data_IF_689803576496
#
_entry.id   IF_689803576496
#
_cell.length_a   1.000
_cell.length_b   1.000
_cell.length_c   1.000
_cell.angle_alpha   90.00
_cell.angle_beta   90.00
_cell.angle_gamma   90.00
#
_symmetry.space_group_name_H-M   'P 1'
#
loop_
_entity.id
_entity.type
_entity.pdbx_description
1 polymer ?
#
# COMPACT_ATOMS: atom_id res chain seq x y z
N UNK A 1 -1.24 2.81 -12.58
CA UNK A 1 -2.20 2.09 -13.13
C UNK A 1 -2.99 0.93 -11.97
N UNK A 2 -3.96 1.02 -11.86
CA UNK A 2 -4.32 -0.29 -11.09
C UNK A 2 -4.21 -1.40 -11.84
N UNK A 3 -4.31 -2.19 -10.96
CA UNK A 3 -4.06 -3.73 -11.34
C UNK A 3 -5.98 -4.61 -11.45
N UNK A 4 -6.48 -4.57 -12.29
CA UNK A 4 -8.03 -5.22 -12.68
C UNK A 4 -8.50 -6.28 -11.85
N UNK A 5 -9.74 -6.22 -11.21
CA UNK A 5 -9.98 -7.27 -10.39
C UNK A 5 -10.67 -7.98 -10.94
N UNK A 6 -11.07 -8.30 -12.18
CA UNK A 6 -12.04 -9.10 -12.73
C UNK A 6 -10.90 -10.04 -13.85
N UNK A 7 -9.41 -9.50 -14.01
CA UNK A 7 -8.57 -10.34 -14.52
C UNK A 7 -8.03 -11.05 -13.77
N UNK A 8 -8.11 -10.95 -12.70
CA UNK A 8 -6.99 -11.71 -11.28
C UNK A 8 -8.14 -12.52 -11.18
N UNK A 9 -9.47 -12.15 -10.75
CA UNK A 9 -10.66 -13.14 -10.24
C UNK A 9 -11.07 -14.14 -11.36
N UNK A 10 -10.13 -14.31 -12.55
CA UNK A 10 -10.92 -15.04 -13.75
C UNK A 10 -9.81 -16.04 -14.03
N UNK A 11 -8.54 -15.16 -13.89
CA UNK A 11 -6.90 -16.41 -13.58
C UNK A 11 -7.17 -17.31 -12.27
N UNK A 12 -7.82 -16.63 -11.65
CA UNK A 12 -7.81 -17.37 -10.23
C UNK A 12 -9.31 -18.76 -10.38
N UNK A 13 -9.84 -18.37 -10.66
CA UNK A 13 -10.96 -19.14 -11.06
C UNK A 13 -10.63 -20.47 -12.11
N UNK A 14 -9.89 -20.22 -13.26
CA UNK A 14 -9.83 -20.71 -14.19
C UNK A 14 -8.25 -22.16 -13.62
N UNK A 15 -7.65 -21.11 -12.72
CA UNK A 15 -6.54 -22.31 -12.10
C UNK A 15 -6.92 -23.08 -11.24
N UNK A 16 -8.37 -22.40 -10.21
CA UNK A 16 -8.97 -23.33 -8.96
C UNK A 16 -9.96 -24.31 -9.86
N UNK A 17 -10.36 -24.37 -10.81
CA UNK A 17 -11.34 -25.15 -11.58
C UNK A 17 -10.47 -26.08 -11.85
N UNK A 18 -9.10 -26.01 -12.86
CA UNK A 18 -8.23 -27.04 -13.52
C UNK A 18 -7.65 -28.15 -11.55
N UNK A 19 -7.44 -27.22 -10.94
CA UNK A 19 -7.56 -28.67 -9.57
C UNK A 19 -8.50 -29.04 -8.71
N UNK A 20 -9.57 -28.91 -9.74
CA UNK A 20 -10.57 -29.93 -9.14
C UNK A 20 -11.44 -28.93 -7.78
N UNK A 21 -11.08 -28.27 -7.54
CA UNK A 21 -11.34 -28.02 -5.86
C UNK A 21 -12.33 -27.44 -5.52
N UNK A 22 -13.19 -27.30 -6.31
CA UNK A 22 -14.76 -26.39 -6.70
C UNK A 22 -14.59 -24.87 -6.22
N UNK A 23 -15.53 -24.39 -6.47
CA UNK A 23 -16.10 -23.03 -6.83
C UNK A 23 -15.39 -21.61 -5.65
N UNK A 24 -14.76 -21.22 -5.54
CA UNK A 24 -14.25 -19.66 -5.09
C UNK A 24 -15.54 -19.05 -5.35
N UNK A 25 -16.11 -18.46 -4.28
CA UNK A 25 -17.20 -17.51 -3.93
C UNK A 25 -16.81 -16.18 -3.95
N UNK A 26 -17.57 -14.93 -4.72
CA UNK A 26 -17.22 -14.04 -4.80
C UNK A 26 -16.86 -13.33 -3.69
N UNK A 27 -17.39 -13.41 -2.75
CA UNK A 27 -17.23 -12.92 -1.44
C UNK A 27 -15.78 -13.41 -0.27
N UNK A 28 -15.24 -15.20 -0.85
CA UNK A 28 -14.42 -15.73 -0.15
C UNK A 28 -13.28 -14.98 -1.08
N UNK A 29 -13.08 -14.88 -2.75
CA UNK A 29 -12.40 -14.12 -3.49
C UNK A 29 -12.26 -13.00 -2.77
N UNK A 30 -12.67 -12.00 -2.10
CA UNK A 30 -12.85 -10.62 -1.64
C UNK A 30 -11.74 -10.85 -0.61
N UNK A 31 -12.24 -11.73 0.46
CA UNK A 31 -11.74 -11.62 1.75
C UNK A 31 -9.99 -12.16 1.60
N UNK A 32 -9.50 -12.99 0.10
CA UNK A 32 -8.44 -13.80 0.00
C UNK A 32 -7.88 -12.50 -0.45
N UNK A 33 -8.45 -11.44 -1.64
CA UNK A 33 -7.89 -10.26 -2.27
C UNK A 33 -7.27 -9.56 -1.34
N UNK A 34 -8.06 -9.02 -0.20
CA UNK A 34 -7.80 -8.10 0.53
C UNK A 34 -6.45 -8.64 1.79
N UNK A 35 -6.71 -9.65 1.81
CA UNK A 35 -5.27 -10.44 2.66
C UNK A 35 -4.52 -10.33 1.55
N UNK A 36 -4.00 -11.13 0.66
CA UNK A 36 -2.94 -11.08 -0.29
C UNK A 36 -2.54 -9.53 -0.58
N UNK A 37 -3.20 -8.39 -0.94
CA UNK A 37 -3.37 -7.48 -0.95
C UNK A 37 -2.17 -6.42 0.31
N UNK A 38 -2.70 -6.48 1.69
CA UNK A 38 -1.98 -6.81 2.38
C UNK A 38 -0.65 -7.11 2.65
N UNK A 39 -0.35 -7.99 2.67
CA UNK A 39 1.03 -8.66 2.84
C UNK A 39 1.66 -8.89 1.63
N UNK A 40 1.32 -8.38 0.55
CA UNK A 40 2.24 -7.59 -1.04
C UNK A 40 2.62 -6.62 -0.40
N UNK A 41 1.80 -5.91 0.14
CA UNK A 41 1.94 -4.05 0.87
C UNK A 41 3.32 -3.96 1.63
N UNK A 42 3.08 -4.85 2.77
CA UNK A 42 3.77 -5.34 4.07
C UNK A 42 5.64 -5.58 3.47
N UNK A 43 5.04 -6.62 2.17
CA UNK A 43 6.34 -6.80 2.18
C UNK A 43 7.25 -6.18 1.35
N UNK A 44 7.11 -4.77 0.47
CA UNK A 44 7.81 -3.84 0.14
C UNK A 44 9.11 -3.11 1.43
N UNK A 45 8.32 -3.11 2.49
CA UNK A 45 9.03 -1.69 3.09
C UNK A 45 10.03 -3.28 3.95
N UNK A 46 9.84 -4.17 4.30
CA UNK A 46 10.79 -5.29 4.61
C UNK A 46 12.16 -5.77 3.19
N UNK A 47 11.42 -5.47 2.09
CA UNK A 47 12.28 -5.37 1.17
C UNK A 47 13.45 -4.67 0.81
N UNK A 48 12.89 -2.91 0.90
CA UNK A 48 13.63 -1.93 0.81
C UNK A 48 14.78 -2.03 1.85
N UNK A 49 14.59 -2.17 2.93
CA UNK A 49 15.26 -2.27 4.33
C UNK A 49 16.37 -3.23 4.11
N UNK A 50 16.21 -4.28 3.57
CA UNK A 50 16.95 -5.03 3.03
C UNK A 50 17.97 -5.24 2.13
N UNK A 51 17.17 -4.15 1.29
CA UNK A 51 18.63 -3.61 -0.20
C UNK A 51 19.32 -2.43 0.14
N UNK A 52 18.55 -1.29 1.06
CA UNK A 52 19.31 -0.51 1.32
C UNK A 52 20.83 -0.92 2.20
N UNK A 53 20.24 -2.06 3.02
CA UNK A 53 21.77 -2.15 3.71
C UNK A 53 22.74 -3.14 2.63
N UNK A 54 22.29 -3.73 2.08
CA UNK A 54 23.07 -4.69 1.27
C UNK A 54 23.19 -4.52 -0.29
N UNK A 55 22.83 -3.40 -1.10
CA UNK A 55 22.98 -3.13 -2.55
C UNK A 55 23.18 -1.63 -2.45
N UNK A 56 24.54 -1.89 -2.95
CA UNK A 56 24.95 0.07 -3.39
C UNK A 56 25.00 -0.18 -5.16
N UNK A 57 24.00 -0.90 -5.75
CA UNK A 57 24.06 -0.76 -7.45
C UNK A 57 23.72 0.15 -7.83
N UNK A 58 23.96 1.36 -8.52
CA UNK A 58 23.24 1.87 -9.22
C UNK A 58 23.17 2.08 -10.54
N UNK A 59 22.30 1.97 -10.70
CA UNK A 59 21.61 1.60 -12.11
C UNK A 59 20.28 2.42 -12.66
N UNK A 60 20.05 3.01 -13.55
CA UNK A 60 18.85 3.04 -14.46
C UNK A 60 17.64 1.91 -14.43
N UNK A 61 18.00 0.88 -14.23
CA UNK A 61 16.81 -0.17 -14.72
C UNK A 61 17.04 -1.65 -13.88
N UNK A 62 18.29 -1.35 -13.31
CA UNK A 62 18.67 -2.99 -12.22
C UNK A 62 18.66 -2.35 -10.93
N UNK A 63 18.51 -1.44 -10.36
CA UNK A 63 18.87 -0.77 -8.80
C UNK A 63 17.43 -1.21 -8.09
N UNK A 64 17.75 -2.67 -7.47
CA UNK A 64 16.88 -2.73 -6.82
C UNK A 64 15.74 -1.50 -5.47
N UNK A 65 16.58 -1.09 -5.17
CA UNK A 65 15.98 0.09 -4.29
C UNK A 65 15.13 1.25 -5.10
N UNK A 66 15.37 1.61 -6.52
CA UNK A 66 14.68 2.61 -7.12
C UNK A 66 13.66 1.55 -7.39
N UNK A 67 13.61 0.77 -7.52
CA UNK A 67 12.52 -0.26 -8.67
C UNK A 67 11.34 -0.64 -7.51
N UNK A 68 12.27 -0.61 -5.96
CA UNK A 68 10.87 -1.14 -4.70
C UNK A 68 10.32 0.22 -4.48
N UNK A 69 11.28 1.18 -4.36
CA UNK A 69 10.63 3.08 -4.29
C UNK A 69 9.56 2.87 -5.15
N UNK A 70 9.40 2.97 -6.40
CA UNK A 70 8.63 2.96 -7.39
C UNK A 70 7.34 2.64 -6.91
N UNK A 71 7.36 1.25 -6.05
CA UNK A 71 6.28 0.35 -6.32
C UNK A 71 5.63 1.10 -4.88
N UNK A 72 6.27 1.36 -3.64
CA UNK A 72 5.87 2.48 -2.34
C UNK A 72 5.42 3.65 -2.89
N UNK A 73 6.24 4.57 -3.80
CA UNK A 73 5.70 5.61 -4.45
C UNK A 73 3.68 5.62 -4.60
N UNK A 74 3.61 4.59 -5.53
CA UNK A 74 1.80 4.34 -5.55
C UNK A 74 1.45 4.24 -4.47
N UNK A 75 1.51 4.57 -2.91
CA UNK A 75 1.05 4.57 -2.06
C UNK A 75 1.17 5.96 -1.44
N UNK A 76 1.89 7.02 -1.86
CA UNK A 76 2.33 8.27 -1.61
C UNK A 76 1.24 9.21 -1.84
N UNK A 77 0.74 9.91 -0.45
CA UNK A 77 -0.30 10.79 -0.25
C UNK A 77 0.08 12.34 0.75
N UNK A 78 -0.60 13.01 0.17
CA UNK A 78 -0.23 14.19 1.06
C UNK A 78 -1.43 14.99 1.56
N UNK A 79 -1.31 15.40 2.44
CA UNK A 79 -2.83 15.79 3.40
C UNK A 79 -2.62 16.85 4.26
N UNK A 80 -3.23 17.93 4.33
CA UNK A 80 -3.32 18.71 5.54
C UNK A 80 -4.10 18.37 6.60
N UNK A 81 -3.25 18.45 7.82
CA UNK A 81 -3.79 18.33 8.95
C UNK A 81 -4.43 19.23 10.07
N UNK A 82 -5.53 18.62 10.84
CA UNK A 82 -6.24 19.67 11.42
C UNK A 82 -6.19 19.50 12.54
N UNK A 83 -5.24 20.62 13.41
CA UNK A 83 -5.14 20.80 15.18
C UNK A 83 -6.51 20.51 15.59
N UNK A 84 -6.42 19.22 16.51
CA UNK A 84 -7.12 18.53 18.09
C UNK A 84 -6.39 19.16 19.17
N UNK A 85 -6.87 19.86 19.64
CA UNK A 85 -6.03 20.21 20.61
C UNK A 85 -4.94 20.61 20.95
N UNK A 86 -3.76 19.50 20.73
CA UNK A 86 -2.53 20.25 20.85
C UNK A 86 -1.85 19.06 19.70
N UNK A 87 -2.70 18.13 19.03
CA UNK A 87 -1.79 17.41 18.45
C UNK A 87 -2.62 17.47 16.88
N UNK A 88 -1.78 17.45 16.24
CA UNK A 88 -2.35 17.20 14.54
C UNK A 88 -2.32 15.62 13.75
N UNK A 89 -3.99 15.84 13.77
CA UNK A 89 -4.21 14.27 13.24
C UNK A 89 -4.20 13.71 12.35
N UNK A 90 -3.78 12.58 12.00
CA UNK A 90 -3.53 11.67 11.41
C UNK A 90 -4.44 11.49 10.41
N UNK A 91 -4.39 11.57 8.41
CA UNK A 91 -5.62 10.85 7.99
C UNK A 91 -5.92 9.41 8.91
N UNK A 92 -7.09 9.00 8.31
CA UNK A 92 -7.62 7.69 8.92
C UNK A 92 -6.78 6.21 7.75
N UNK A 93 -6.15 6.40 6.60
CA UNK A 93 -5.73 5.71 6.20
C UNK A 93 -4.14 5.93 5.88
N UNK A 94 -3.47 6.52 6.72
CA UNK A 94 -2.18 6.66 7.30
C UNK A 94 -1.74 5.55 8.06
N UNK A 95 -0.75 4.86 6.83
CA UNK A 95 0.41 3.99 7.42
C UNK A 95 2.06 4.55 7.50
N UNK A 96 2.57 5.44 7.12
CA UNK A 96 3.97 6.09 7.48
C UNK A 96 4.08 7.47 7.39
N UNK A 97 4.73 8.10 7.96
CA UNK A 97 5.23 9.76 7.87
C UNK A 97 6.59 9.75 6.97
N UNK A 98 5.95 10.42 5.85
CA UNK A 98 7.31 10.59 4.84
C UNK A 98 7.75 12.21 5.75
N UNK A 99 7.51 13.57 4.88
CA UNK A 99 7.70 14.65 5.62
C UNK A 99 6.28 15.71 6.08
N UNK A 100 6.94 16.34 7.16
CA UNK A 100 6.32 17.61 7.42
C UNK A 100 6.83 18.62 7.31
N UNK A 101 5.71 19.06 6.71
CA UNK A 101 6.02 20.47 5.90
C UNK A 101 5.17 21.59 6.95
N UNK A 102 5.41 22.69 7.25
CA UNK A 102 5.08 23.85 7.56
C UNK A 102 4.83 24.90 7.15
N UNK A 103 3.71 25.31 6.60
CA UNK A 103 3.38 26.65 6.11
C UNK A 103 3.17 27.80 6.98
N UNK A 104 4.26 28.78 6.78
CA UNK A 104 3.74 30.26 7.96
C UNK A 104 4.13 31.22 7.50
N UNK A 105 3.36 32.26 7.00
CA UNK A 105 3.13 33.61 6.77
C UNK A 105 3.63 34.46 7.52
N UNK A 106 5.21 34.67 6.95
CA UNK A 106 6.06 36.24 8.02
C UNK A 106 5.63 36.71 6.64
N UNK A 107 5.44 38.43 6.96
CA UNK A 107 5.43 39.34 6.01
C UNK A 107 4.37 39.19 4.42
N UNK A 108 3.89 38.90 4.46
CA UNK A 108 2.81 38.45 3.45
C UNK A 108 3.59 37.60 2.59
N UNK A 109 4.77 36.42 2.70
CA UNK A 109 5.50 36.00 2.25
C UNK A 109 5.03 34.72 2.61
N UNK A 110 3.97 33.21 2.42
CA UNK A 110 4.46 32.11 2.86
C UNK A 110 5.48 31.48 2.79
N UNK A 111 6.08 31.38 3.80
CA UNK A 111 7.45 30.33 3.63
C UNK A 111 6.93 28.85 4.03
N UNK A 112 7.66 27.50 3.31
CA UNK A 112 7.52 26.31 3.64
C UNK A 112 8.55 25.75 4.34
N UNK A 113 8.28 25.59 5.56
CA UNK A 113 9.28 24.98 6.15
C UNK A 113 9.14 23.55 6.58
N UNK A 114 10.19 22.71 6.31
CA UNK A 114 10.44 20.96 6.72
C UNK A 114 10.78 20.72 7.94
N UNK A 115 9.60 20.27 9.01
CA UNK A 115 10.05 20.12 10.56
C UNK A 115 10.80 19.10 10.73
N UNK A 116 11.72 19.25 11.34
CA UNK A 116 12.92 17.96 12.06
C UNK A 116 12.44 17.22 12.53
N UNK A 117 11.97 15.80 12.61
CA UNK A 117 12.33 14.55 13.71
C UNK A 117 12.74 15.09 14.84
N UNK A 118 11.97 14.72 16.06
CA UNK A 118 12.93 15.04 17.22
C UNK A 118 12.39 13.78 18.25
N UNK A 119 13.12 13.26 18.63
CA UNK A 119 12.78 11.95 19.91
C UNK A 119 12.22 12.44 21.29
N UNK A 120 11.10 11.53 21.75
CA UNK A 120 10.23 12.18 23.17
C UNK A 120 11.40 12.46 24.28
N UNK A 121 13.01 11.59 24.27
CA UNK A 121 13.78 12.16 25.06
C UNK A 121 14.46 13.46 24.90
N UNK A 122 14.60 13.98 24.05
CA UNK A 122 15.28 15.10 22.98
C UNK A 122 14.64 16.43 23.24
N UNK A 123 13.23 16.39 23.15
CA UNK A 123 12.44 17.61 22.68
C UNK A 123 12.61 18.59 24.10
N UNK A 124 12.35 17.69 25.28
CA UNK A 124 13.34 18.84 26.55
C UNK A 124 13.91 19.48 26.64
N UNK A 125 15.72 18.57 25.77
CA UNK A 125 16.61 19.83 25.64
C UNK A 125 16.68 20.65 24.97
N UNK A 126 15.43 20.21 23.49
CA UNK A 126 15.65 21.03 22.12
C UNK A 126 14.81 22.49 22.57
N UNK A 127 13.65 22.05 23.51
CA UNK A 127 13.29 22.99 24.24
C UNK A 127 13.69 24.44 25.47
N UNK A 128 15.03 23.39 26.13
CA UNK A 128 15.65 24.63 27.32
C UNK A 128 16.79 25.44 26.32
N UNK A 129 17.15 24.67 25.19
CA UNK A 129 18.02 25.39 24.62
C UNK A 129 18.16 27.02 23.65
N UNK A 130 18.73 27.84 24.10
CA UNK A 130 18.07 29.02 23.66
C UNK A 130 18.81 29.06 22.15
N UNK A 131 19.46 28.36 21.09
CA UNK A 131 20.16 28.49 19.94
C UNK A 131 19.53 27.28 19.10
N UNK A 132 18.60 26.17 20.04
CA UNK A 132 17.99 25.21 19.09
C UNK A 132 16.25 25.04 18.98
N UNK A 133 16.06 26.32 20.48
CA UNK A 133 14.31 26.47 20.49
C UNK A 133 13.55 26.44 19.39
N UNK A 134 12.56 25.24 18.90
CA UNK A 134 11.95 25.47 17.66
C UNK A 134 11.54 26.89 17.12
N UNK A 135 11.34 27.32 16.56
CA UNK A 135 10.69 28.76 15.71
C UNK A 135 10.07 28.05 14.98
N UNK A 136 8.90 28.97 14.47
CA UNK A 136 8.27 28.82 13.64
C UNK A 136 9.28 28.92 11.94
N UNK A 137 10.12 28.90 11.30
CA UNK A 137 11.20 28.83 10.80
C UNK A 137 11.87 28.10 10.73
N UNK A 138 11.94 27.24 11.91
CA UNK A 138 12.69 25.43 11.87
C UNK A 138 11.57 25.01 13.07
N UNK A 139 10.61 24.49 12.49
CA UNK A 139 9.70 23.69 13.23
C UNK A 139 10.27 22.33 13.73
N UNK A 140 9.90 21.64 14.72
CA UNK A 140 10.21 20.39 15.21
C UNK A 140 9.39 19.78 15.49
N UNK A 141 9.11 18.04 15.28
CA UNK A 141 7.75 17.45 15.39
C UNK A 141 8.16 15.89 16.19
N UNK A 142 6.61 15.46 17.09
CA UNK A 142 7.72 14.35 18.33
C UNK A 142 6.20 14.05 17.33
N UNK A 143 6.30 12.21 17.46
CA UNK A 143 5.20 11.67 17.34
C UNK A 143 4.16 11.74 18.65
N UNK A 144 2.92 11.60 18.41
CA UNK A 144 1.83 11.24 19.85
C UNK A 144 0.92 10.08 19.48
N UNK A 145 1.70 9.40 19.93
CA UNK A 145 0.85 7.58 19.63
C UNK A 145 1.17 7.30 18.22
N UNK A 146 -0.28 6.56 17.79
CA UNK A 146 -0.57 6.76 16.65
C UNK A 146 -1.24 7.60 15.78
N UNK A 147 -1.99 8.64 16.70
CA UNK A 147 -2.77 9.38 16.68
C UNK A 147 -2.83 10.62 15.70
N UNK A 148 -1.19 11.72 15.76
CA UNK A 148 -0.71 12.63 15.28
C UNK A 148 0.78 12.76 15.80
N UNK A 149 1.21 14.27 15.23
CA UNK A 149 2.28 14.91 15.70
C UNK A 149 1.88 15.89 16.59
N UNK A 150 2.64 15.99 17.36
CA UNK A 150 2.99 17.62 18.04
C UNK A 150 3.68 18.57 17.64
N UNK A 151 3.62 19.50 16.81
CA UNK A 151 4.43 20.10 16.31
C UNK A 151 4.98 21.69 17.25
N UNK A 152 6.29 21.59 17.10
CA UNK A 152 6.74 22.64 18.00
C UNK A 152 7.42 24.07 16.95
N UNK A 153 7.06 25.11 17.67
CA UNK A 153 6.79 25.93 18.60
C UNK A 153 5.15 25.89 18.38
N UNK A 154 4.31 25.64 20.06
CA UNK A 154 2.89 25.51 19.99
C UNK A 154 2.27 26.86 19.68
N UNK A 155 2.96 28.10 19.04
CA UNK A 155 1.95 28.69 17.76
C UNK A 155 1.86 28.57 16.54
N UNK A 156 2.34 27.45 16.30
CA UNK A 156 1.74 26.73 14.98
C UNK A 156 0.92 26.08 15.36
N UNK A 157 -0.63 26.57 14.43
CA UNK A 157 -1.92 26.28 14.64
C UNK A 157 -2.28 25.86 13.53
N UNK A 158 -2.40 26.03 12.11
CA UNK A 158 -2.50 25.46 11.34
C UNK A 158 -1.42 25.68 10.18
N UNK A 159 -1.88 24.84 8.94
CA UNK A 159 -0.90 25.00 7.80
C UNK A 159 -0.20 24.10 7.53
N UNK A 160 0.11 23.08 8.38
CA UNK A 160 0.82 21.78 8.49
C UNK A 160 0.24 20.54 7.49
N UNK A 161 0.72 20.38 6.18
CA UNK A 161 1.06 19.09 5.32
C UNK A 161 1.79 18.28 5.46
N UNK A 162 1.21 16.97 5.32
CA UNK A 162 2.03 15.93 5.64
C UNK A 162 2.03 15.16 4.31
N UNK A 163 3.36 14.35 4.06
CA UNK A 163 3.65 13.55 2.97
C UNK A 163 3.72 12.52 3.54
N UNK A 164 2.94 11.21 3.27
CA UNK A 164 2.44 10.14 4.28
C UNK A 164 2.31 8.92 2.78
N UNK A 165 2.61 7.49 3.61
CA UNK A 165 2.40 6.66 2.63
C UNK A 165 1.34 6.12 3.45
N UNK A 166 -0.03 6.33 2.27
CA UNK A 166 -1.33 5.36 2.40
C UNK A 166 -1.53 3.78 2.46
N UNK A 167 -2.30 3.64 3.47
CA UNK A 167 -2.84 1.97 3.35
C UNK A 167 -3.59 1.56 2.17
N UNK A 168 -3.43 0.51 1.53
CA UNK A 168 -4.44 0.09 0.09
C UNK A 168 -5.60 0.18 0.54
N UNK A 169 -6.67 0.64 0.01
CA UNK A 169 -7.89 0.55 0.23
C UNK A 169 -8.76 -1.06 -0.37
N UNK A 170 -9.02 -1.73 0.16
CA UNK A 170 -9.77 -2.63 -0.03
C UNK A 170 -10.32 -3.41 -1.41
N UNK A 171 -9.87 -3.95 -1.81
CA UNK A 171 -10.18 -4.69 -3.35
C UNK A 171 -11.84 -5.04 -3.33
N UNK A 172 -12.30 -5.01 -4.58
CA UNK A 172 -13.54 -5.46 -4.35
C UNK A 172 -14.72 -5.80 -5.59
N UNK A 173 -14.15 -7.35 -5.78
CA UNK A 173 -15.21 -8.24 -7.08
C UNK A 173 -16.37 -8.11 -6.82
N UNK A 174 -17.12 -6.69 -7.52
CA UNK A 174 -18.35 -6.73 -7.50
C UNK A 174 -19.50 -7.66 -8.76
N UNK A 175 -20.67 -8.25 -7.81
CA UNK A 175 -21.46 -9.01 -9.11
C UNK A 175 -22.72 -9.02 -8.72
N UNK A 176 -23.13 -9.50 -9.87
CA UNK A 176 -24.80 -9.56 -9.75
C UNK A 176 -25.50 -10.68 -10.19
N UNK A 177 -26.71 -10.95 -9.36
CA UNK A 177 -27.03 -12.83 -9.41
C UNK A 177 -27.84 -12.83 -11.09
N UNK A 178 -27.89 -13.52 -12.20
CA UNK A 178 -28.98 -13.87 -12.94
C UNK A 178 -30.35 -13.42 -12.24
N UNK A 179 -31.36 -12.86 -12.85
CA UNK A 179 -32.86 -12.64 -13.11
C UNK A 179 -32.86 -14.47 -13.11
N UNK A 180 -34.37 -14.45 -12.83
CA UNK A 180 -35.29 -15.71 -12.84
C UNK A 180 -35.43 -15.82 -14.31
N UNK A 181 -35.89 -14.68 -15.08
CA UNK A 181 -35.97 -14.90 -16.40
C UNK A 181 -34.54 -15.17 -17.69
N UNK A 182 -33.66 -14.67 -17.12
CA UNK A 182 -32.19 -14.85 -17.76
C UNK A 182 -31.91 -16.32 -17.14
N UNK A 183 -32.28 -16.57 -16.21
CA UNK A 183 -32.03 -18.27 -16.12
C UNK A 183 -32.86 -19.43 -16.83
N UNK A 184 -34.34 -18.98 -17.20
CA UNK A 184 -34.95 -19.42 -18.09
C UNK A 184 -34.17 -19.17 -19.47
N UNK A 185 -33.88 -18.12 -19.90
CA UNK A 185 -33.19 -17.61 -21.09
C UNK A 185 -31.49 -18.82 -21.16
N UNK A 186 -31.31 -19.58 -20.68
CA UNK A 186 -30.15 -20.22 -20.56
C UNK A 186 -28.80 -19.77 -19.69
N UNK A 187 -28.80 -18.36 -19.42
CA UNK A 187 -27.79 -17.84 -18.42
C UNK A 187 -27.42 -18.82 -17.54
N UNK A 188 -26.28 -19.54 -17.08
CA UNK A 188 -25.83 -20.26 -15.87
C UNK A 188 -26.17 -19.09 -15.09
N UNK A 189 -26.93 -19.69 -13.41
CA UNK A 189 -26.95 -19.42 -12.11
C UNK A 189 -25.72 -19.21 -11.78
N UNK A 190 -25.06 -18.47 -12.32
CA UNK A 190 -23.43 -18.08 -11.71
C UNK A 190 -23.17 -16.73 -11.54
N UNK A 191 -22.30 -15.96 -10.34
CA UNK A 191 -22.25 -14.44 -10.26
C UNK A 191 -21.76 -13.92 -11.52
N UNK A 192 -22.04 -12.42 -12.11
CA UNK A 192 -21.65 -12.04 -12.77
C UNK A 192 -21.28 -10.70 -12.65
N UNK A 193 -20.12 -10.71 -13.43
CA UNK A 193 -19.33 -9.42 -12.66
C UNK A 193 -20.03 -8.15 -12.87
N UNK A 194 -19.47 -7.18 -11.97
CA UNK A 194 -20.44 -6.11 -12.50
C UNK A 194 -19.67 -4.44 -12.75
N UNK A 195 -18.69 -4.16 -13.95
CA UNK A 195 -18.21 -3.25 -14.17
C UNK A 195 -18.37 -1.67 -13.45
N UNK A 196 -19.17 -1.70 -12.66
CA UNK A 196 -19.59 -0.41 -12.21
C UNK A 196 -18.45 -0.21 -11.23
N UNK A 197 -18.21 1.20 -11.19
CA UNK A 197 -16.91 1.86 -10.08
C UNK A 197 -17.57 2.09 -8.85
N UNK A 198 -17.17 0.95 -7.93
CA UNK A 198 -17.17 1.30 -6.36
C UNK A 198 -16.01 2.25 -5.99
N UNK A 199 -16.90 2.99 -5.07
CA UNK A 199 -16.01 4.35 -4.30
C UNK A 199 -16.07 4.00 -2.55
N UNK A 200 -15.29 3.49 -2.04
CA UNK A 200 -14.52 3.28 -0.89
C UNK A 200 -15.08 4.60 0.15
N UNK A 201 -15.21 5.31 -0.34
CA UNK A 201 -15.35 6.76 0.24
C UNK A 201 -17.01 6.80 1.19
N UNK A 202 -17.85 6.14 -0.29
CA UNK A 202 -19.15 6.22 0.17
C UNK A 202 -20.11 5.32 -0.29
N UNK A 203 -19.23 4.05 -0.80
CA UNK A 203 -20.01 2.59 -0.88
C UNK A 203 -20.11 1.74 0.07
N UNK A 204 -20.67 0.87 0.39
CA UNK A 204 -20.82 -0.21 1.24
C UNK A 204 -20.07 -1.18 0.43
N UNK A 205 -19.70 -1.85 1.30
CA UNK A 205 -18.87 -2.63 1.13
C UNK A 205 -19.44 -4.66 1.30
N UNK A 206 -20.35 -4.41 2.03
CA UNK A 206 -21.58 -5.48 2.03
C UNK A 206 -22.54 -5.70 0.60
N UNK A 207 -22.83 -4.46 0.11
CA UNK A 207 -23.38 -4.21 -0.74
C UNK A 207 -22.56 -5.43 -2.09
N UNK A 208 -23.32 -6.13 -2.87
CA UNK A 208 -23.05 -7.26 -3.34
C UNK A 208 -22.33 -6.23 -5.36
N UNK A 209 -22.97 -5.67 -5.69
CA UNK A 209 -22.89 -4.64 -6.57
C UNK A 209 -21.25 -3.41 -6.04
N UNK A 210 -20.54 -3.29 -7.91
CA UNK A 210 -20.07 -2.37 -8.10
C UNK A 210 -18.45 -3.14 -7.85
N UNK A 211 -17.08 -2.97 -8.76
CA UNK A 211 -15.74 -3.57 -8.32
C UNK A 211 -14.98 -2.57 -8.11
N UNK A 212 -13.74 -2.47 -7.42
CA UNK A 212 -13.20 -1.63 -6.80
C UNK A 212 -12.17 -2.44 -7.44
N UNK A 213 -10.95 -2.11 -8.35
CA UNK A 213 -9.38 -2.45 -8.56
C UNK A 213 -8.50 -2.89 -7.84
N UNK A 214 -7.39 -3.33 -7.51
CA UNK A 214 -5.88 -3.48 -6.27
C UNK A 214 -4.97 -2.52 -6.83
N UNK A 215 -5.01 -1.76 -5.26
CA UNK A 215 -3.94 -0.79 -5.35
C UNK A 215 -2.38 -1.18 -5.48
N UNK A 216 -2.20 -1.81 -6.54
CA UNK A 216 -0.72 -2.15 -6.42
C UNK A 216 -0.05 -2.04 -7.93
N UNK A 217 1.24 -1.78 -7.45
CA UNK A 217 2.35 -2.04 -8.86
C UNK A 217 1.25 -2.91 -10.10
N UNK A 218 1.58 -2.94 -11.15
CA UNK A 218 0.94 -3.39 -12.44
C UNK A 218 2.12 -4.85 -12.01
N UNK A 219 3.13 -4.47 -11.58
CA UNK A 219 4.06 -5.57 -11.97
C UNK A 219 3.80 -7.06 -10.75
N UNK A 220 3.08 -6.95 -9.65
CA UNK A 220 2.90 -7.30 -8.62
C UNK A 220 0.99 -8.40 -9.16
N UNK A 221 0.61 -8.17 -10.42
CA UNK A 221 -0.25 -9.44 -10.56
C UNK A 221 -0.10 -10.49 -10.46
N UNK A 222 1.24 -10.91 -11.17
CA UNK A 222 1.95 -12.59 -10.81
C UNK A 222 1.96 -12.84 -9.15
N UNK A 223 2.11 -11.85 -8.36
CA UNK A 223 2.24 -12.09 -7.20
C UNK A 223 1.02 -12.23 -6.35
N UNK A 224 0.46 -11.16 -7.57
CA UNK A 224 -0.98 -11.45 -6.25
C UNK A 224 -1.73 -12.13 -6.78
N UNK A 225 -2.05 -13.15 -7.85
CA UNK A 225 -2.52 -14.16 -8.38
C UNK A 225 -2.06 -15.22 -7.22
N UNK A 226 -0.63 -15.31 -7.31
CA UNK A 226 -0.10 -16.63 -6.36
C UNK A 226 -0.29 -16.44 -5.21
N UNK A 227 -0.32 -15.44 -4.35
CA UNK A 227 -0.75 -15.48 -3.05
C UNK A 227 -2.29 -15.98 -3.09
N UNK A 228 -3.72 -15.13 -3.98
CA UNK A 228 -4.80 -15.27 -3.31
C UNK A 228 -4.90 -16.71 -3.89
N UNK A 229 -4.17 -17.70 -4.78
CA UNK A 229 -4.47 -19.16 -4.88
C UNK A 229 -3.81 -19.81 -3.58
N UNK A 230 -2.54 -19.61 -2.96
CA UNK A 230 -2.16 -20.20 -2.22
C UNK A 230 -3.10 -20.07 -0.66
N UNK A 231 -3.91 -18.52 -0.65
CA UNK A 231 -4.63 -19.01 0.63
C UNK A 231 -6.40 -19.67 0.36
N UNK A 232 -6.29 -19.48 -0.84
CA UNK A 232 -7.36 -20.58 -1.51
C UNK A 232 -6.38 -22.05 -1.21
N UNK A 233 -5.48 -22.42 -0.94
CA UNK A 233 -5.19 -23.79 -0.51
C UNK A 233 -4.54 -24.48 -1.75
N UNK A 234 -4.27 -23.64 -2.79
CA UNK A 234 -3.43 -24.20 -4.13
C UNK A 234 -2.14 -24.09 -3.71
N UNK A 235 -1.85 -25.37 -3.42
CA UNK A 235 -0.39 -25.72 -3.35
C UNK A 235 0.41 -25.39 -5.00
N UNK A 236 0.92 -24.22 -5.06
CA UNK A 236 1.72 -23.71 -6.14
C UNK A 236 3.08 -24.23 -6.09
N UNK A 237 3.64 -25.06 -6.82
CA UNK A 237 4.32 -25.47 -7.21
C UNK A 237 5.59 -24.55 -7.85
N UNK A 238 5.36 -23.70 -6.89
CA UNK A 238 6.55 -22.60 -7.36
C UNK A 238 8.19 -23.18 -6.70
N UNK A 239 8.65 -24.23 -7.62
CA UNK A 239 10.33 -23.73 -7.51
C UNK A 239 10.22 -22.70 -7.40
N UNK A 240 11.40 -22.41 -6.43
CA UNK A 240 11.98 -21.17 -6.81
C UNK A 240 12.73 -21.30 -8.04
N UNK A 241 12.34 -20.68 -9.04
CA UNK A 241 12.85 -20.54 -10.67
C UNK A 241 14.21 -20.15 -10.58
N UNK A 242 14.55 -19.49 -9.74
CA UNK A 242 16.23 -19.11 -8.95
C UNK A 242 15.92 -19.63 -8.74
N UNK A 243 16.19 -20.55 -7.75
CA UNK A 243 16.41 -21.96 -6.79
C UNK A 243 17.23 -22.61 -7.82
N UNK A 244 15.85 -23.19 -9.18
CA UNK A 244 16.13 -24.38 -10.35
C UNK A 244 17.70 -23.57 -11.12
N UNK A 245 17.40 -22.15 -11.28
CA UNK A 245 18.46 -21.58 -12.02
C UNK A 245 19.75 -21.45 -11.70
N UNK A 246 19.53 -21.28 -9.99
CA UNK A 246 21.35 -21.38 -9.32
C UNK A 246 21.24 -22.90 -9.14
N UNK A 247 20.80 -23.88 -8.89
CA UNK A 247 21.57 -25.17 -8.99
C UNK A 247 22.23 -25.54 -10.75
N UNK A 248 21.47 -25.45 -11.56
CA UNK A 248 21.95 -25.43 -13.17
C UNK A 248 23.12 -25.09 -13.25
N UNK A 249 22.86 -23.70 -12.92
CA UNK A 249 24.26 -22.95 -13.09
C UNK A 249 25.30 -23.44 -12.04
N UNK A 250 25.09 -23.42 -10.98
CA UNK A 250 26.10 -24.73 -10.27
C UNK A 250 26.77 -25.87 -10.79
N UNK A 251 26.06 -26.28 -11.24
CA UNK A 251 26.02 -27.84 -11.83
C UNK A 251 27.21 -27.98 -13.57
N UNK A 252 26.63 -26.76 -13.97
CA UNK A 252 27.38 -25.95 -15.26
C UNK A 252 28.62 -25.59 -14.96
N UNK A 253 29.09 -24.74 -14.01
CA UNK A 253 30.24 -24.60 -13.40
C UNK A 253 31.03 -25.37 -12.45
N UNK A 254 30.25 -26.45 -12.10
CA UNK A 254 31.19 -27.89 -11.86
C UNK A 254 31.41 -29.15 -13.08
N UNK A 255 30.74 -29.13 -13.96
CA UNK A 255 31.38 -29.80 -15.52
C UNK A 255 32.27 -28.91 -15.95
N UNK A 256 32.69 -27.69 -16.20
CA UNK A 256 33.66 -26.74 -16.92
C UNK A 256 35.15 -26.76 -16.20
N UNK A 257 34.87 -27.63 -14.80
CA UNK A 257 36.78 -28.21 -14.26
C UNK A 257 36.92 -29.61 -14.71
#
# INVERSE_FOLDING_TARGET
MAININDVYQTVLVITNKDNRGYITPEEFNRLSDQAQNEIFESYFARESGYELNANLQSDFADPVLNTSERINVFYANSTLTKAGNIFQFPTDFYRLGVVNVSNTVDNVTKISTADFVAHEQIKYVNLSPLTAPVASQPVFTFVGETGVRIYPDTITSGVDIDYIKIPQKPKWGYLMPTASQIAAGVPNEPIYDSTVFDPATDDYNATAKSYDFRLHPSEKHSLVAKILSYAGVTIKQPDVSGFGQGKDQQLQATEQ
#
